data_IF_442935863312
#
_entry.id   IF_442935863312
#
_cell.length_a   1.000
_cell.length_b   1.000
_cell.length_c   1.000
_cell.angle_alpha   90.00
_cell.angle_beta   90.00
_cell.angle_gamma   90.00
#
_symmetry.space_group_name_H-M   'P 1'
#
loop_
_entity.id
_entity.type
_entity.pdbx_description
1 polymer ?
#
# COMPACT_ATOMS: atom_id res chain seq x y z
N UNK A 1 18.06 -2.94 -2.53
CA UNK A 1 17.16 -2.22 -2.11
C UNK A 1 18.35 -1.09 -0.88
N UNK A 2 18.00 0.11 -0.66
CA UNK A 2 18.06 0.87 0.40
C UNK A 2 17.37 0.28 2.05
N UNK A 3 17.95 0.29 3.35
CA UNK A 3 17.25 -0.18 4.48
C UNK A 3 16.12 0.87 4.49
N UNK A 4 16.07 2.12 4.28
CA UNK A 4 14.82 2.96 4.33
C UNK A 4 13.20 2.33 3.52
N UNK A 5 13.69 2.03 2.40
CA UNK A 5 12.92 1.55 1.34
C UNK A 5 12.48 -0.59 1.64
N UNK A 6 13.47 -0.77 1.96
CA UNK A 6 13.05 -2.27 2.79
C UNK A 6 12.07 -2.09 3.93
N UNK A 7 12.15 -1.12 4.95
CA UNK A 7 10.85 -0.52 6.08
C UNK A 7 9.79 -0.15 5.54
N UNK A 8 9.70 0.77 4.74
CA UNK A 8 8.72 0.82 4.09
C UNK A 8 7.85 -0.18 3.40
N UNK A 9 7.89 -1.56 2.95
CA UNK A 9 7.50 -2.35 1.93
C UNK A 9 6.98 -2.88 3.18
N UNK A 10 7.92 -3.14 4.25
CA UNK A 10 7.70 -3.84 5.35
C UNK A 10 6.45 -3.51 6.14
N UNK A 11 5.54 -2.06 5.73
CA UNK A 11 5.03 -1.61 6.27
C UNK A 11 3.78 -1.96 5.06
N UNK A 12 3.83 -1.99 3.86
CA UNK A 12 2.78 -2.35 2.71
C UNK A 12 1.81 -3.40 2.82
N UNK A 13 0.80 -3.60 2.47
CA UNK A 13 -0.33 -4.77 2.32
C UNK A 13 0.56 -5.75 2.13
N UNK A 14 0.32 -7.15 2.71
CA UNK A 14 1.11 -8.92 2.29
C UNK A 14 0.56 -8.61 0.70
N UNK A 15 -0.21 -8.74 -0.08
CA UNK A 15 -0.52 -8.56 -1.09
C UNK A 15 0.21 -8.36 -2.12
N UNK A 16 0.76 -6.82 -1.94
CA UNK A 16 1.12 -5.86 -2.54
C UNK A 16 3.17 -6.13 -2.78
N UNK A 17 3.66 -6.96 -1.41
CA UNK A 17 4.45 -6.59 -1.02
C UNK A 17 5.55 -7.29 -2.36
N UNK A 18 5.12 -8.93 -2.48
CA UNK A 18 5.60 -9.48 -3.15
C UNK A 18 5.46 -8.48 -4.90
N UNK A 19 4.90 -8.00 -5.35
CA UNK A 19 4.94 -7.15 -6.86
C UNK A 19 5.48 -5.93 -6.53
N UNK A 20 5.92 -5.06 -5.59
CA UNK A 20 6.24 -4.17 -4.76
C UNK A 20 7.79 -4.59 -4.79
N UNK A 21 7.86 -5.63 -3.83
CA UNK A 21 9.43 -5.97 -4.19
C UNK A 21 9.90 -6.37 -5.40
N UNK A 22 9.44 -6.92 -6.40
CA UNK A 22 9.95 -7.19 -7.65
C UNK A 22 9.99 -6.14 -8.22
N UNK A 23 9.07 -5.11 -8.53
CA UNK A 23 9.18 -3.73 -8.89
C UNK A 23 10.50 -3.21 -8.84
N UNK A 24 10.36 -3.11 -7.68
CA UNK A 24 12.06 -2.48 -7.30
C UNK A 24 13.22 -3.15 -7.46
N UNK A 25 13.08 -4.16 -7.14
CA UNK A 25 14.42 -4.61 -7.83
C UNK A 25 14.44 -4.74 -9.60
N UNK A 26 13.48 -4.57 -10.39
CA UNK A 26 13.99 -4.12 -11.87
C UNK A 26 13.99 -2.81 -11.81
N UNK A 27 13.47 -1.61 -10.97
CA UNK A 27 14.00 -0.80 -10.61
C UNK A 27 15.47 0.06 -10.47
N UNK A 28 15.93 -1.04 -9.45
CA UNK A 28 16.98 -1.32 -8.85
C UNK A 28 18.31 -1.49 -10.10
N UNK A 29 17.96 -2.54 -10.98
CA UNK A 29 18.80 -3.22 -12.13
C UNK A 29 18.33 -1.98 -13.49
N UNK A 30 17.56 -1.34 -13.64
CA UNK A 30 17.43 -0.49 -14.80
C UNK A 30 18.20 0.83 -14.61
N UNK A 31 18.18 1.42 -13.30
CA UNK A 31 18.25 2.62 -13.13
C UNK A 31 19.56 3.10 -12.28
N UNK A 32 20.12 3.98 -12.07
CA UNK A 32 21.56 4.58 -11.68
C UNK A 32 21.81 6.04 -10.89
N UNK A 33 21.75 5.93 -9.91
CA UNK A 33 21.69 7.18 -8.79
C UNK A 33 20.46 7.63 -8.05
N UNK A 34 20.16 8.87 -8.58
CA UNK A 34 19.57 9.50 -8.32
C UNK A 34 17.94 8.97 -8.54
N UNK A 35 17.76 8.87 -9.79
CA UNK A 35 16.60 8.15 -10.73
C UNK A 35 16.16 7.09 -9.62
N UNK A 36 16.95 6.04 -9.58
CA UNK A 36 16.50 4.73 -8.84
C UNK A 36 15.73 5.24 -7.68
N UNK A 37 16.29 6.29 -6.82
CA UNK A 37 15.68 6.69 -5.48
C UNK A 37 14.33 7.14 -5.75
N UNK A 38 13.75 8.22 -6.74
CA UNK A 38 12.98 8.86 -6.66
C UNK A 38 11.49 7.98 -7.23
N UNK A 39 11.72 7.44 -8.79
CA UNK A 39 11.44 6.63 -8.98
C UNK A 39 10.32 4.86 -7.83
N UNK A 40 11.60 4.75 -7.35
CA UNK A 40 10.96 4.25 -6.49
C UNK A 40 10.13 4.42 -5.55
N UNK A 41 10.63 6.04 -4.63
CA UNK A 41 9.82 6.31 -3.47
C UNK A 41 8.35 6.73 -3.64
N UNK A 42 8.40 7.47 -5.05
CA UNK A 42 7.19 7.52 -6.26
C UNK A 42 6.19 6.29 -6.17
N UNK A 43 6.45 5.16 -6.76
CA UNK A 43 5.81 4.06 -6.52
C UNK A 43 5.27 3.32 -5.66
N UNK A 44 5.97 3.50 -4.42
CA UNK A 44 5.63 2.95 -2.65
C UNK A 44 4.51 4.22 -2.41
N UNK A 45 4.82 5.42 -2.65
CA UNK A 45 3.71 6.46 -2.04
C UNK A 45 2.32 6.10 -3.04
N UNK A 46 2.52 5.98 -4.40
CA UNK A 46 1.29 6.29 -5.37
C UNK A 46 0.88 4.90 -4.86
N UNK A 47 1.37 3.43 -4.75
CA UNK A 47 0.39 2.10 -4.80
C UNK A 47 -0.03 2.23 -2.91
N UNK A 48 0.33 3.28 -2.20
CA UNK A 48 -0.45 3.03 -1.10
C UNK A 48 -1.98 3.94 -1.67
N UNK A 49 -1.77 5.05 -2.30
CA UNK A 49 -2.76 5.87 -2.62
C UNK A 49 -4.24 5.09 -3.57
N UNK A 50 -3.26 3.89 -4.46
CA UNK A 50 -4.39 3.10 -5.40
C UNK A 50 -5.54 2.28 -4.29
N UNK A 51 -4.95 1.79 -2.85
CA UNK A 51 -5.18 0.84 -2.37
C UNK A 51 -7.26 1.66 -1.44
N UNK A 52 -7.04 3.28 -2.12
CA UNK A 52 -8.48 3.61 -1.72
C UNK A 52 -9.49 4.04 -3.02
N UNK A 53 -9.30 3.32 -4.32
CA UNK A 53 -9.96 3.26 -5.18
C UNK A 53 -11.40 3.32 -4.82
N UNK A 54 -11.57 2.24 -4.20
CA UNK A 54 -13.18 2.38 -3.69
C UNK A 54 -13.69 3.80 -2.56
N UNK A 55 -14.30 4.63 -3.65
CA UNK A 55 -14.85 5.43 -2.98
C UNK A 55 -16.07 5.27 -2.00
N UNK A 56 -16.88 4.56 -1.95
CA UNK A 56 -17.65 3.37 -1.04
C UNK A 56 -17.14 1.93 -0.52
N UNK A 57 -17.27 1.46 0.53
CA UNK A 57 -16.96 0.35 1.22
C UNK A 57 -18.27 -0.22 1.36
N UNK A 58 -18.82 -1.17 1.48
CA UNK A 58 -19.74 -2.21 2.33
C UNK A 58 -19.31 -2.78 3.68
N UNK A 59 -20.67 -2.23 4.14
CA UNK A 59 -20.48 -2.99 5.59
C UNK A 59 -21.72 -3.93 6.16
N UNK A 60 -22.04 -4.67 5.75
CA UNK A 60 -23.26 -5.69 5.61
C UNK A 60 -24.16 -4.92 4.82
N UNK A 61 -25.30 -4.76 5.34
CA UNK A 61 -26.12 -4.03 4.13
C UNK A 61 -25.97 -2.63 4.06
N UNK A 62 -25.06 -2.07 4.54
CA UNK A 62 -25.00 -0.86 4.23
C UNK A 62 -23.64 0.18 3.60
N UNK A 63 -23.83 1.04 2.33
CA UNK A 63 -22.55 1.35 1.90
C UNK A 63 -22.45 2.78 2.56
N UNK A 64 -21.41 2.59 3.07
CA UNK A 64 -19.95 3.97 3.47
C UNK A 64 -19.30 4.62 2.44
N UNK A 65 -19.09 5.43 2.89
CA UNK A 65 -17.78 6.25 2.11
C UNK A 65 -16.39 5.82 2.96
N UNK A 66 -15.26 5.41 1.90
CA UNK A 66 -14.09 4.93 2.09
C UNK A 66 -13.54 6.44 2.65
N UNK A 67 -13.60 7.16 3.39
CA UNK A 67 -13.17 8.12 4.13
C UNK A 67 -12.07 7.58 5.43
N UNK A 68 -11.00 8.29 5.67
CA UNK A 68 -9.92 7.94 6.41
C UNK A 68 -10.92 7.63 7.77
N UNK A 69 -11.62 8.31 8.29
CA UNK A 69 -12.51 8.64 9.61
C UNK A 69 -12.75 7.07 10.01
N UNK A 70 -14.00 6.94 8.76
CA UNK A 70 -14.88 5.33 8.92
C UNK A 70 -13.78 4.38 8.74
N UNK A 71 -12.55 4.34 7.90
CA UNK A 71 -11.35 2.89 7.93
C UNK A 71 -11.41 2.89 9.52
N UNK A 72 -10.74 4.09 9.91
CA UNK A 72 -10.30 4.04 11.46
C UNK A 72 -11.33 2.99 12.36
N UNK A 73 -12.14 3.07 12.20
CA UNK A 73 -13.16 2.34 13.15
C UNK A 73 -13.67 0.94 12.65
N UNK A 74 -13.02 0.44 11.43
CA UNK A 74 -13.41 -0.59 11.29
C UNK A 74 -12.88 -1.84 11.69
N UNK A 75 -13.06 -3.42 12.23
CA UNK A 75 -12.38 -4.27 12.16
C UNK A 75 -10.79 -4.31 12.00
N UNK A 76 -10.04 -4.36 12.45
CA UNK A 76 -8.59 -4.83 11.78
C UNK A 76 -8.20 -5.85 11.93
N UNK A 77 -7.17 -6.58 11.17
CA UNK A 77 -6.35 -7.70 11.63
C UNK A 77 -5.40 -7.11 12.44
N UNK A 78 -4.84 -8.09 12.94
CA UNK A 78 -3.09 -8.48 13.58
C UNK A 78 -1.95 -7.35 13.10
N UNK A 79 -2.34 -7.57 11.43
CA UNK A 79 -1.62 -6.54 10.45
C UNK A 79 -1.82 -4.85 10.94
N UNK A 80 -2.82 -4.36 11.56
CA UNK A 80 -3.65 -3.15 11.30
C UNK A 80 -4.26 -3.02 10.15
N UNK A 81 -5.05 -3.92 9.35
CA UNK A 81 -5.26 -3.91 7.95
C UNK A 81 -6.64 -3.98 8.22
N UNK A 82 -7.62 -2.87 7.77
CA UNK A 82 -9.30 -2.91 7.49
C UNK A 82 -9.71 -4.67 6.81
N UNK A 83 -10.61 -5.26 7.81
CA UNK A 83 -10.91 -6.45 7.27
C UNK A 83 -12.69 -6.56 6.62
N UNK A 84 -13.03 -6.47 5.90
CA UNK A 84 -14.05 -6.55 4.69
C UNK A 84 -14.83 -7.78 5.05
N UNK A 85 -15.26 -7.90 6.37
CA UNK A 85 -16.64 -8.82 6.03
C UNK A 85 -17.55 -8.50 5.47
N UNK A 86 -17.65 -9.62 4.75
CA UNK A 86 -19.34 -9.75 3.96
C UNK A 86 -20.54 -9.95 4.80
#
# INVERSE_FOLDING_TARGET
MDKPNENKIKNLHPLIRKEITQIVKECDEALIGGAKVRITQWLIFFRNLLHFERSFIWKGERKIKASWRNLQNLPKDKDGYVIFTQ
#
